data_IF_587127889626
#
_entry.id   IF_587127889626
#
_cell.length_a   1.000
_cell.length_b   1.000
_cell.length_c   1.000
_cell.angle_alpha   90.00
_cell.angle_beta   90.00
_cell.angle_gamma   90.00
#
_symmetry.space_group_name_H-M   'P 1'
#
loop_
_entity.id
_entity.type
_entity.pdbx_description
1 polymer ?
#
# COMPACT_ATOMS: atom_id res chain seq x y z
N UNK A 1 19.43 -49.71 -6.21
CA UNK A 1 19.93 -48.49 -6.94
C UNK A 1 19.34 -47.53 -7.28
N UNK A 2 19.85 -46.88 -5.83
CA UNK A 2 19.74 -45.50 -5.44
C UNK A 2 19.71 -44.38 -6.42
N UNK A 3 18.29 -43.62 -6.69
CA UNK A 3 18.14 -42.92 -7.67
C UNK A 3 18.49 -41.67 -7.19
N UNK A 4 20.02 -40.61 -7.30
CA UNK A 4 20.46 -40.08 -6.96
C UNK A 4 19.47 -38.61 -7.27
N UNK A 5 18.37 -38.25 -6.53
CA UNK A 5 17.45 -37.23 -6.74
C UNK A 5 18.16 -35.88 -6.59
N UNK A 6 18.56 -35.23 -7.74
CA UNK A 6 18.68 -33.93 -7.74
C UNK A 6 17.94 -32.95 -7.93
N UNK A 7 17.11 -32.01 -6.13
CA UNK A 7 16.27 -31.36 -6.26
C UNK A 7 16.31 -30.13 -7.60
N UNK A 8 15.47 -29.95 -8.52
CA UNK A 8 15.51 -28.89 -9.85
C UNK A 8 14.88 -28.07 -9.27
N UNK A 9 15.59 -26.94 -8.49
CA UNK A 9 14.91 -25.94 -7.94
C UNK A 9 14.17 -25.06 -9.92
N UNK A 10 13.31 -24.56 -9.85
CA UNK A 10 13.01 -23.68 -10.66
C UNK A 10 14.09 -22.82 -10.91
N UNK A 11 14.75 -22.51 -11.22
CA UNK A 11 15.26 -21.04 -12.03
C UNK A 11 14.38 -20.03 -12.17
N UNK A 12 14.13 -19.27 -11.35
CA UNK A 12 13.58 -18.01 -11.18
C UNK A 12 14.66 -17.15 -12.00
N UNK A 13 13.99 -15.66 -12.78
CA UNK A 13 14.96 -14.96 -13.79
C UNK A 13 16.02 -14.61 -12.85
N UNK A 14 17.62 -15.22 -13.38
CA UNK A 14 18.72 -14.65 -12.84
C UNK A 14 19.04 -13.52 -12.55
N UNK A 15 18.75 -13.01 -11.36
CA UNK A 15 18.86 -11.44 -10.83
C UNK A 15 20.23 -11.21 -11.02
N UNK A 16 20.65 -10.98 -12.30
CA UNK A 16 22.17 -10.88 -12.79
C UNK A 16 22.28 -9.63 -11.80
N UNK A 17 23.42 -10.01 -10.51
CA UNK A 17 23.94 -8.69 -9.44
C UNK A 17 23.73 -7.08 -10.07
N UNK A 18 22.37 -7.00 -9.82
CA UNK A 18 21.98 -5.88 -9.54
C UNK A 18 23.36 -5.27 -8.42
N UNK A 19 24.67 -4.94 -8.55
CA UNK A 19 25.32 -4.67 -8.23
C UNK A 19 25.02 -2.68 -7.71
N UNK A 20 25.20 -2.72 -5.83
CA UNK A 20 24.41 -1.71 -5.11
C UNK A 20 24.53 -0.81 -6.10
N UNK A 21 22.84 -0.93 -6.63
CA UNK A 21 22.33 0.26 -7.20
C UNK A 21 21.59 1.09 -6.38
N UNK A 22 22.25 1.88 -6.30
CA UNK A 22 21.61 3.35 -5.00
C UNK A 22 20.12 3.17 -4.98
N UNK A 23 19.68 2.77 -3.90
CA UNK A 23 18.24 2.45 -3.42
C UNK A 23 17.77 3.87 -3.08
N UNK A 24 18.49 4.64 -2.80
CA UNK A 24 18.06 6.27 -2.72
C UNK A 24 17.13 6.42 -3.61
N UNK A 25 17.14 6.42 -5.03
CA UNK A 25 16.06 7.00 -5.92
C UNK A 25 15.07 6.15 -6.48
N UNK A 26 14.75 4.62 -5.55
CA UNK A 26 13.54 4.05 -6.28
C UNK A 26 12.49 4.56 -5.14
N UNK A 27 11.15 4.97 -5.66
CA UNK A 27 9.50 4.76 -5.26
C UNK A 27 9.72 3.61 -3.67
N UNK A 28 8.82 4.06 -2.76
CA UNK A 28 8.49 3.35 -1.85
C UNK A 28 7.81 1.91 -2.36
N UNK A 29 7.07 2.14 -3.60
CA UNK A 29 6.79 0.90 -3.94
C UNK A 29 7.62 -0.12 -4.47
N UNK A 30 8.07 0.52 -5.05
CA UNK A 30 9.49 -0.54 -5.61
C UNK A 30 10.56 -1.02 -4.30
N UNK A 31 10.62 -0.74 -3.57
CA UNK A 31 11.31 -0.93 -2.42
C UNK A 31 10.78 -1.71 -1.34
N UNK A 32 9.36 -1.58 -1.75
CA UNK A 32 8.35 -2.77 -0.87
C UNK A 32 8.51 -4.17 -1.35
N UNK A 33 8.21 -4.21 -3.54
CA UNK A 33 8.90 -5.07 -4.09
C UNK A 33 9.89 -5.51 -3.80
N UNK A 34 10.88 -5.03 -3.86
CA UNK A 34 12.46 -5.76 -3.76
C UNK A 34 12.38 -6.39 -1.90
N UNK A 35 11.81 -5.73 -1.13
CA UNK A 35 12.00 -6.27 -0.22
C UNK A 35 10.90 -7.46 -0.13
N UNK A 36 9.62 -7.85 -0.70
CA UNK A 36 9.24 -9.40 -0.97
C UNK A 36 10.04 -9.98 -1.73
N UNK A 37 11.08 -9.52 -2.98
CA UNK A 37 11.43 -10.42 -3.51
C UNK A 37 12.83 -11.10 -2.47
N UNK A 38 13.30 -10.12 -1.99
CA UNK A 38 14.51 -10.76 -0.85
C UNK A 38 13.91 -12.30 0.24
N UNK A 39 12.59 -11.31 0.47
CA UNK A 39 11.89 -12.64 1.57
C UNK A 39 11.48 -13.89 0.60
N UNK A 40 11.24 -14.19 -0.46
CA UNK A 40 10.94 -15.16 -1.01
C UNK A 40 12.01 -15.56 -1.35
N UNK A 41 13.14 -14.95 -1.93
CA UNK A 41 14.68 -16.22 -1.51
C UNK A 41 15.24 -16.43 -0.84
N UNK A 42 14.80 -15.94 0.46
CA UNK A 42 15.45 -15.91 2.17
C UNK A 42 14.90 -17.38 2.15
N UNK A 43 13.32 -17.48 1.91
CA UNK A 43 12.62 -18.79 2.07
C UNK A 43 12.93 -19.58 1.66
N UNK A 44 13.02 -19.62 0.07
CA UNK A 44 13.43 -20.49 -0.81
C UNK A 44 14.66 -21.36 -0.24
N UNK A 45 15.92 -20.45 0.21
CA UNK A 45 16.93 -21.12 0.44
C UNK A 45 17.09 -21.63 1.80
N UNK A 46 16.17 -21.26 2.95
CA UNK A 46 15.76 -21.80 3.93
C UNK A 46 14.99 -23.16 3.63
N UNK A 47 14.27 -23.34 2.77
CA UNK A 47 13.46 -24.73 2.46
C UNK A 47 14.63 -25.54 2.26
N UNK A 48 15.62 -25.04 1.20
CA UNK A 48 16.85 -26.03 1.15
C UNK A 48 17.58 -26.45 2.11
N UNK A 49 17.45 -25.49 3.20
CA UNK A 49 17.96 -26.41 4.57
C UNK A 49 17.82 -26.96 5.20
N UNK A 50 16.48 -26.80 5.42
CA UNK A 50 15.28 -27.75 5.98
C UNK A 50 15.16 -29.01 5.27
N UNK A 51 15.19 -29.12 3.76
CA UNK A 51 14.99 -30.62 3.19
C UNK A 51 16.42 -31.18 3.42
N UNK A 52 17.61 -30.86 3.95
CA UNK A 52 19.04 -30.94 4.02
C UNK A 52 18.90 -32.11 5.81
N UNK A 53 17.69 -31.43 6.74
CA UNK A 53 17.74 -31.30 8.08
C UNK A 53 18.45 -30.31 8.88
N UNK A 54 19.26 -29.15 8.32
CA UNK A 54 20.48 -28.52 9.14
C UNK A 54 19.86 -27.05 9.17
N UNK A 55 20.34 -26.37 10.00
CA UNK A 55 20.24 -24.54 9.99
C UNK A 55 21.96 -23.99 10.04
N UNK A 56 21.58 -22.74 9.67
CA UNK A 56 22.46 -21.67 9.48
C UNK A 56 24.06 -22.25 10.65
N UNK A 57 23.83 -22.92 11.28
CA UNK A 57 24.85 -23.06 12.60
C UNK A 57 25.22 -24.20 12.65
N UNK A 58 24.39 -25.62 11.86
CA UNK A 58 24.64 -26.16 12.17
C UNK A 58 26.34 -27.23 11.62
N UNK A 59 27.10 -27.66 12.76
CA UNK A 59 28.20 -28.31 11.72
C UNK A 59 28.45 -28.92 11.23
N UNK A 60 29.06 -28.55 9.66
CA UNK A 60 29.39 -29.43 8.82
C UNK A 60 30.58 -30.54 9.04
N UNK A 61 30.93 -30.58 9.82
CA UNK A 61 32.19 -31.63 10.06
C UNK A 61 31.99 -32.93 11.05
N UNK A 62 32.27 -33.83 11.35
CA UNK A 62 32.11 -34.77 12.59
C UNK A 62 32.98 -34.52 13.36
N UNK A 63 33.07 -35.06 14.48
CA UNK A 63 34.28 -35.04 15.81
C UNK A 63 35.74 -34.99 15.60
N UNK A 64 35.97 -35.95 14.50
CA UNK A 64 37.57 -36.08 13.87
C UNK A 64 37.89 -34.73 12.96
N UNK A 65 37.08 -34.04 12.72
CA UNK A 65 37.19 -33.25 11.28
C UNK A 65 37.08 -33.49 10.13
N UNK A 66 36.50 -34.62 9.83
CA UNK A 66 36.69 -34.50 8.42
C UNK A 66 34.75 -34.16 8.34
N UNK A 67 34.48 -33.71 6.75
CA UNK A 67 32.98 -33.45 6.19
C UNK A 67 32.05 -34.32 6.42
N UNK A 68 31.42 -34.26 6.87
CA UNK A 68 29.86 -35.28 6.80
C UNK A 68 29.49 -35.81 6.15
N UNK A 69 29.29 -36.99 5.66
CA UNK A 69 28.64 -37.59 4.54
C UNK A 69 27.32 -38.12 4.47
N UNK A 70 26.56 -37.74 5.54
CA UNK A 70 24.86 -37.85 5.78
C UNK A 70 24.64 -36.43 4.76
N UNK A 71 24.87 -35.15 4.33
CA UNK A 71 24.84 -34.04 3.94
C UNK A 71 25.63 -33.54 2.90
N UNK A 72 24.99 -33.11 2.25
CA UNK A 72 26.03 -32.50 0.82
C UNK A 72 26.59 -30.85 1.72
N UNK A 73 27.54 -31.24 1.79
CA UNK A 73 28.68 -29.92 2.74
C UNK A 73 28.76 -28.94 1.68
N UNK A 74 29.08 -28.98 0.41
CA UNK A 74 29.06 -28.16 -0.35
C UNK A 74 27.69 -27.68 -1.32
N UNK A 75 26.56 -27.94 -1.31
CA UNK A 75 25.39 -26.81 -0.99
C UNK A 75 25.19 -26.28 0.02
N UNK A 76 24.96 -26.91 0.99
CA UNK A 76 24.72 -26.18 2.69
C UNK A 76 25.85 -24.78 2.49
N UNK A 77 27.37 -25.39 2.54
CA UNK A 77 28.26 -24.02 2.32
C UNK A 77 27.59 -23.22 1.19
N UNK A 78 27.40 -23.29 0.15
CA UNK A 78 27.07 -21.95 -0.64
C UNK A 78 25.84 -21.30 -0.28
N UNK A 79 25.35 -21.96 -0.01
CA UNK A 79 23.19 -21.65 0.77
C UNK A 79 23.87 -21.07 1.53
N UNK A 80 24.22 -21.27 2.36
CA UNK A 80 24.79 -20.50 4.05
C UNK A 80 25.74 -18.88 3.20
N UNK A 81 26.44 -19.21 2.74
CA UNK A 81 26.80 -17.77 1.81
C UNK A 81 25.74 -17.53 1.53
N UNK A 82 25.09 -17.63 0.58
CA UNK A 82 23.76 -16.71 -0.18
C UNK A 82 22.59 -16.13 0.85
N UNK A 83 22.70 -17.01 1.71
CA UNK A 83 21.54 -16.33 2.79
C UNK A 83 22.28 -15.45 3.49
N UNK A 84 23.38 -15.22 3.87
CA UNK A 84 24.20 -14.35 4.65
C UNK A 84 24.20 -12.75 4.13
N UNK A 85 24.68 -13.39 2.91
CA UNK A 85 24.58 -12.00 1.70
C UNK A 85 23.33 -11.31 1.90
N UNK A 86 22.20 -11.82 1.57
CA UNK A 86 20.82 -11.17 1.04
C UNK A 86 20.12 -10.75 2.38
N UNK A 87 20.84 -11.47 3.95
CA UNK A 87 20.17 -10.70 5.21
C UNK A 87 21.00 -9.65 5.30
N UNK A 88 22.28 -9.24 5.41
CA UNK A 88 22.86 -8.11 4.76
C UNK A 88 22.18 -7.12 3.80
N UNK A 89 21.83 -7.25 2.53
CA UNK A 89 20.96 -6.61 1.62
C UNK A 89 20.15 -6.52 2.58
N UNK A 90 19.25 -7.18 2.72
CA UNK A 90 17.73 -6.65 3.62
C UNK A 90 17.57 -5.98 4.90
N UNK A 91 18.88 -5.74 5.34
CA UNK A 91 19.15 -5.07 6.60
C UNK A 91 19.19 -3.59 6.29
N UNK A 92 20.09 -3.71 5.25
CA UNK A 92 20.33 -2.13 4.21
C UNK A 92 19.00 -1.73 3.70
N UNK A 93 18.41 -2.65 3.08
CA UNK A 93 16.97 -1.99 2.41
C UNK A 93 15.78 -1.81 3.78
N UNK A 94 15.88 -2.32 4.43
CA UNK A 94 15.32 -1.93 5.76
C UNK A 94 15.44 -0.43 6.07
N UNK A 95 16.44 -0.24 6.32
CA UNK A 95 17.41 1.24 6.61
C UNK A 95 16.76 2.29 5.46
N UNK A 96 16.83 1.84 4.12
CA UNK A 96 16.67 2.89 3.21
C UNK A 96 15.02 3.42 3.10
N UNK A 97 14.10 1.83 3.89
CA UNK A 97 12.87 1.75 4.00
C UNK A 97 12.42 3.28 4.89
N UNK A 98 13.38 2.65 5.63
CA UNK A 98 13.02 3.86 7.21
C UNK A 98 13.79 4.86 7.11
N UNK A 99 14.39 5.69 6.15
CA UNK A 99 15.09 6.77 5.83
C UNK A 99 13.77 7.71 4.95
N UNK A 100 12.94 6.81 4.21
CA UNK A 100 12.60 7.48 3.14
C UNK A 100 10.80 7.76 3.87
N UNK A 101 10.74 6.54 5.31
CA UNK A 101 9.24 6.97 6.12
C UNK A 101 9.75 7.83 6.72
N UNK A 102 10.73 7.94 7.45
CA UNK A 102 11.16 9.20 8.26
C UNK A 102 10.98 10.58 7.33
N UNK A 103 11.83 10.67 6.41
CA UNK A 103 11.73 11.73 5.55
C UNK A 103 10.02 12.16 4.91
N UNK A 104 9.58 11.41 4.63
CA UNK A 104 8.13 11.63 3.84
C UNK A 104 7.33 12.01 5.39
N UNK A 105 7.19 11.62 6.96
CA UNK A 105 6.62 11.97 7.76
C UNK A 105 7.29 13.76 8.24
N UNK A 106 8.49 14.00 8.16
CA UNK A 106 9.08 15.17 8.07
C UNK A 106 8.61 16.37 7.42
N UNK A 107 8.24 15.35 6.25
CA UNK A 107 7.61 16.87 5.26
C UNK A 107 6.16 16.92 5.07
N UNK A 108 5.84 16.20 5.65
CA UNK A 108 4.36 16.75 6.49
C UNK A 108 4.28 17.73 7.87
N UNK A 109 5.09 17.50 8.70
CA UNK A 109 5.07 18.46 9.75
C UNK A 109 5.63 19.59 9.40
N UNK A 110 6.42 19.94 8.61
CA UNK A 110 7.40 20.81 7.98
C UNK A 110 6.26 21.40 7.27
N UNK A 111 5.28 20.91 6.24
CA UNK A 111 3.95 21.24 5.63
C UNK A 111 3.56 22.46 7.04
N UNK A 112 3.04 21.74 7.99
CA UNK A 112 2.24 22.06 9.02
C UNK A 112 2.87 23.79 10.14
N UNK A 113 4.31 23.60 9.74
CA UNK A 113 4.66 24.87 10.72
C UNK A 113 4.96 26.29 10.07
N UNK A 114 4.20 26.39 8.87
CA UNK A 114 4.17 27.83 7.77
C UNK A 114 2.90 28.84 8.51
N UNK A 115 2.10 28.44 9.87
CA UNK A 115 1.39 28.59 10.47
C UNK A 115 1.45 29.44 11.30
N UNK A 116 2.19 30.88 12.21
CA UNK A 116 2.11 31.12 13.16
C UNK A 116 1.05 30.79 14.29
N UNK A 117 1.59 30.95 15.84
CA UNK A 117 0.61 30.76 16.63
C UNK A 117 -0.34 31.74 17.04
N UNK A 118 -1.40 31.55 17.13
CA UNK A 118 -2.09 32.09 18.15
C UNK A 118 -3.22 31.58 18.55
N UNK A 119 -3.49 31.56 19.85
CA UNK A 119 -4.01 31.18 20.90
C UNK A 119 -5.48 30.60 20.69
N UNK A 120 -6.09 29.49 21.46
CA UNK A 120 -7.19 29.26 22.06
C UNK A 120 -8.35 29.13 21.06
N UNK A 121 -8.55 27.90 20.93
CA UNK A 121 -10.04 27.25 21.48
C UNK A 121 -9.76 25.78 21.01
N UNK A 122 -10.61 24.79 21.55
CA UNK A 122 -10.15 22.91 21.62
C UNK A 122 -11.33 22.99 20.17
N UNK A 123 -10.47 22.57 18.82
CA UNK A 123 -11.25 21.74 17.77
C UNK A 123 -10.10 21.23 17.43
N UNK A 124 -10.16 19.66 17.33
CA UNK A 124 -9.39 18.93 16.62
C UNK A 124 -8.95 18.92 15.23
N UNK A 125 -7.97 19.50 14.66
CA UNK A 125 -7.82 19.77 13.35
C UNK A 125 -7.65 18.15 12.27
N UNK A 126 -8.93 18.55 11.47
CA UNK A 126 -8.74 17.70 10.64
C UNK A 126 -7.53 17.75 9.55
N UNK A 127 -6.79 16.85 9.60
CA UNK A 127 -5.31 16.42 8.77
C UNK A 127 -5.72 16.87 7.33
N UNK A 128 -5.09 17.56 6.72
CA UNK A 128 -5.20 17.63 5.24
C UNK A 128 -4.44 16.65 4.94
N UNK A 129 -4.97 15.32 4.26
CA UNK A 129 -4.30 14.50 3.85
C UNK A 129 -3.96 14.81 2.47
N UNK A 130 -2.64 14.98 2.39
CA UNK A 130 -2.04 15.88 1.59
C UNK A 130 -1.75 13.99 0.46
N UNK A 131 -2.03 13.36 0.07
CA UNK A 131 -1.76 12.35 -1.17
C UNK A 131 -2.09 13.53 -2.50
N UNK A 132 -1.35 13.64 -2.67
CA UNK A 132 -1.24 14.23 -4.33
C UNK A 132 -1.31 12.50 -4.96
N UNK A 133 -2.29 11.75 -4.61
CA UNK A 133 -2.98 10.89 -5.39
C UNK A 133 -2.99 11.30 -7.14
N UNK A 134 -2.14 10.58 -8.07
CA UNK A 134 -2.50 11.27 -9.15
C UNK A 134 -3.81 11.33 -9.27
N UNK A 135 -4.16 12.49 -10.60
CA UNK A 135 -6.04 12.59 -10.07
C UNK A 135 -6.34 11.82 -11.17
N UNK A 136 -7.41 10.60 -10.43
CA UNK A 136 -8.36 9.45 -10.55
C UNK A 136 -9.12 10.09 -11.86
N UNK A 137 -9.43 9.38 -12.68
CA UNK A 137 -10.66 9.97 -13.48
C UNK A 137 -12.03 9.89 -12.79
N UNK A 138 -12.67 10.89 -13.05
CA UNK A 138 -14.05 10.67 -12.59
C UNK A 138 -14.79 9.52 -13.52
N UNK A 139 -15.60 9.20 -12.50
CA UNK A 139 -16.79 7.98 -12.87
C UNK A 139 -18.00 8.36 -12.69
N UNK A 140 -18.17 9.16 -12.13
CA UNK A 140 -19.79 8.99 -11.81
C UNK A 140 -19.99 10.81 -11.62
N UNK A 141 -20.88 11.37 -11.70
CA UNK A 141 -21.44 12.82 -11.75
C UNK A 141 -22.51 13.09 -10.90
N UNK A 142 -22.94 13.76 -9.94
CA UNK A 142 -23.80 14.64 -9.06
C UNK A 142 -24.99 14.98 -9.77
N UNK A 143 -26.22 14.54 -10.31
CA UNK A 143 -27.51 14.92 -11.10
C UNK A 143 -28.28 15.82 -9.87
N UNK A 144 -28.58 15.01 -8.46
CA UNK A 144 -29.26 15.94 -7.69
C UNK A 144 -29.09 15.73 -6.31
N UNK A 145 -28.87 16.94 -5.36
CA UNK A 145 -28.30 16.21 -3.54
C UNK A 145 -30.04 17.05 -3.08
N UNK A 146 -30.70 15.92 -2.31
CA UNK A 146 -32.01 16.49 -1.27
C UNK A 146 -31.37 17.40 -0.25
N UNK A 147 -32.12 18.44 0.47
CA UNK A 147 -31.50 19.64 1.33
C UNK A 147 -31.97 19.01 2.77
N UNK A 148 -30.76 19.06 3.58
CA UNK A 148 -30.61 18.36 4.79
C UNK A 148 -30.45 16.86 4.82
N UNK A 149 -29.92 16.44 3.46
CA UNK A 149 -29.41 14.99 3.39
C UNK A 149 -27.67 14.96 3.52
N UNK A 150 -27.34 13.90 4.05
CA UNK A 150 -26.11 13.26 4.76
C UNK A 150 -25.00 13.66 2.83
N UNK A 151 -25.15 13.98 2.04
CA UNK A 151 -24.89 14.31 0.92
C UNK A 151 -24.89 15.91 0.84
N UNK A 152 -25.95 16.49 1.51
CA UNK A 152 -25.74 18.12 1.43
C UNK A 152 -24.91 18.60 2.26
N UNK A 153 -25.22 17.97 3.76
CA UNK A 153 -24.20 18.14 5.11
C UNK A 153 -23.14 17.85 4.80
N UNK A 154 -21.85 16.94 4.22
CA UNK A 154 -20.85 17.01 3.62
C UNK A 154 -20.41 17.86 2.48
N UNK A 155 -21.26 18.67 2.00
CA UNK A 155 -21.13 19.57 1.10
C UNK A 155 -21.18 19.34 -0.38
N UNK A 156 -21.85 18.36 -0.90
CA UNK A 156 -22.03 17.76 -2.21
C UNK A 156 -22.81 18.63 -3.02
N UNK A 157 -22.21 18.91 -4.00
CA UNK A 157 -23.40 20.02 -4.99
C UNK A 157 -23.87 19.32 -6.31
N UNK A 158 -24.59 19.56 -7.04
CA UNK A 158 -25.35 19.42 -8.32
C UNK A 158 -24.26 19.31 -9.48
N UNK A 159 -23.66 18.74 -10.19
CA UNK A 159 -22.68 18.61 -11.09
C UNK A 159 -21.20 18.35 -10.56
N UNK A 160 -20.86 18.23 -9.33
CA UNK A 160 -19.76 17.55 -8.87
C UNK A 160 -19.78 16.17 -9.59
N UNK A 161 -18.29 16.07 -10.00
CA UNK A 161 -18.00 14.82 -11.08
C UNK A 161 -17.26 14.02 -9.57
N UNK A 162 -17.78 12.71 -9.67
CA UNK A 162 -16.43 11.73 -8.37
C UNK A 162 -15.58 11.63 -8.81
N UNK A 163 -14.61 11.50 -8.21
CA UNK A 163 -13.27 10.63 -8.74
C UNK A 163 -13.27 9.54 -7.34
N UNK A 164 -13.57 9.97 -6.30
CA UNK A 164 -12.94 8.36 -5.63
C UNK A 164 -14.31 8.36 -4.31
N UNK A 165 -14.93 7.50 -4.55
CA UNK A 165 -16.05 7.61 -2.96
C UNK A 165 -15.38 6.16 -2.50
N UNK A 166 -14.89 6.78 -1.25
CA UNK A 166 -14.13 5.95 0.10
C UNK A 166 -13.18 4.66 -0.52
N UNK A 167 -13.37 3.97 -0.69
CA UNK A 167 -12.69 2.56 -1.50
C UNK A 167 -12.77 2.29 -3.14
N UNK A 168 -13.57 3.52 -3.92
CA UNK A 168 -14.18 3.14 -4.87
C UNK A 168 -13.90 4.11 -6.06
N UNK A 169 -13.37 3.46 -6.95
CA UNK A 169 -12.79 4.16 -7.68
C UNK A 169 -13.00 4.16 -9.23
N UNK A 170 -12.51 4.54 -10.53
CA UNK A 170 -12.98 4.27 -11.88
C UNK A 170 -12.76 2.51 -12.68
N UNK A 171 -11.38 2.16 -11.82
CA UNK A 171 -11.30 0.86 -12.18
C UNK A 171 -12.61 -0.43 -11.12
N UNK A 172 -12.93 0.06 -10.21
CA UNK A 172 -13.95 -0.85 -9.35
C UNK A 172 -15.01 -0.44 -9.10
N UNK A 173 -15.54 0.14 -9.99
CA UNK A 173 -16.82 0.99 -9.59
C UNK A 173 -17.86 -0.23 -9.71
N UNK A 174 -17.88 -0.68 -10.62
CA UNK A 174 -19.07 -2.08 -11.44
C UNK A 174 -20.56 -1.55 -11.45
N UNK A 175 -20.42 -0.27 -12.51
CA UNK A 175 -21.28 0.13 -13.00
C UNK A 175 -22.28 0.96 -11.35
N UNK A 176 -21.40 1.61 -10.62
CA UNK A 176 -22.04 2.41 -9.28
C UNK A 176 -22.86 1.06 -7.99
N UNK A 177 -22.45 0.03 -8.54
CA UNK A 177 -23.29 -1.07 -7.79
C UNK A 177 -21.93 -1.06 -6.45
N UNK A 178 -21.06 -0.91 -6.56
CA UNK A 178 -19.80 -0.60 -5.68
C UNK A 178 -20.16 0.39 -4.66
N UNK A 179 -20.81 1.12 -4.98
CA UNK A 179 -20.74 2.73 -4.46
C UNK A 179 -21.66 2.28 -3.43
N UNK A 180 -23.20 1.28 -4.03
CA UNK A 180 -24.27 1.38 -2.71
C UNK A 180 -23.72 0.28 -1.97
N UNK A 181 -22.73 -0.60 -1.90
CA UNK A 181 -22.32 -1.28 -1.07
C UNK A 181 -21.44 -0.71 -0.32
N UNK A 182 -20.74 0.38 -0.71
CA UNK A 182 -20.03 0.87 0.49
C UNK A 182 -20.60 1.89 1.18
N UNK A 183 -21.81 2.38 0.48
CA UNK A 183 -22.56 3.35 1.14
C UNK A 183 -23.58 2.31 2.68
N UNK A 184 -23.27 1.15 2.17
CA UNK A 184 -24.35 0.44 3.03
C UNK A 184 -23.56 0.08 4.05
N UNK A 185 -22.34 -0.40 3.73
CA UNK A 185 -21.66 -1.22 4.88
C UNK A 185 -20.92 0.10 5.78
N UNK A 186 -20.92 1.09 5.42
CA UNK A 186 -20.27 2.34 6.35
C UNK A 186 -21.83 3.36 6.56
N UNK A 187 -22.64 2.31 6.80
CA UNK A 187 -23.60 3.40 7.97
C UNK A 187 -23.46 3.74 8.82
N UNK A 188 -23.68 5.20 9.19
CA UNK A 188 -22.79 5.90 10.82
C UNK A 188 -21.51 5.92 10.63
N UNK A 189 -20.20 5.29 9.86
CA UNK A 189 -19.16 5.60 9.77
C UNK A 189 -18.95 6.85 8.43
N UNK A 190 -18.29 7.41 8.72
CA UNK A 190 -17.24 8.49 7.74
C UNK A 190 -16.61 7.76 6.55
N UNK A 191 -17.41 8.07 5.24
CA UNK A 191 -16.63 8.10 3.99
C UNK A 191 -16.11 8.85 3.23
N UNK A 192 -14.83 8.85 2.97
CA UNK A 192 -13.71 10.24 2.10
C UNK A 192 -14.51 10.41 1.01
N UNK A 193 -14.73 11.38 0.17
CA UNK A 193 -15.02 11.48 -1.07
C UNK A 193 -13.95 12.75 -1.80
N UNK A 194 -13.40 12.00 -2.65
CA UNK A 194 -12.70 13.16 -3.80
C UNK A 194 -13.83 13.47 -5.14
N UNK A 195 -13.93 14.63 -5.00
CA UNK A 195 -14.68 15.19 -6.01
C UNK A 195 -14.42 16.53 -6.87
N UNK A 196 -14.02 16.49 -8.26
CA UNK A 196 -14.01 17.83 -8.99
C UNK A 196 -15.62 18.71 -9.09
N UNK A 197 -15.15 20.04 -8.91
CA UNK A 197 -16.21 20.89 -9.16
C UNK A 197 -15.74 21.68 -10.02
N UNK A 198 -16.58 22.51 -10.50
CA UNK A 198 -16.24 23.36 -11.55
C UNK A 198 -16.68 24.15 -11.19
N UNK A 199 -15.25 25.19 -10.89
CA UNK A 199 -15.22 26.84 -10.62
C UNK A 199 -15.04 27.82 -11.16
N UNK A 200 -16.32 27.97 -12.29
CA UNK A 200 -16.06 28.78 -13.84
C UNK A 200 -15.57 28.16 -15.01
N UNK A 201 -15.43 28.76 -16.02
CA UNK A 201 -15.25 28.73 -17.43
C UNK A 201 -14.34 27.39 -17.79
N UNK A 202 -13.29 27.58 -16.31
CA UNK A 202 -11.68 26.73 -17.08
C UNK A 202 -11.60 26.08 -16.17
N UNK A 203 -11.38 26.21 -14.85
CA UNK A 203 -10.71 25.96 -13.53
C UNK A 203 -12.43 24.70 -13.10
N UNK A 204 -11.25 23.47 -12.91
CA UNK A 204 -11.66 22.56 -11.91
C UNK A 204 -11.10 22.47 -10.43
N UNK A 205 -12.34 22.81 -9.23
CA UNK A 205 -11.29 22.66 -7.90
C UNK A 205 -11.77 21.30 -7.95
N UNK A 206 -10.70 20.49 -6.97
CA UNK A 206 -10.59 19.46 -6.46
C UNK A 206 -10.69 19.52 -4.68
N UNK A 207 -12.07 18.61 -4.74
CA UNK A 207 -12.58 18.87 -3.12
C UNK A 207 -12.72 17.95 -2.50
N UNK A 208 -11.98 17.37 -1.11
CA UNK A 208 -12.21 16.11 -0.62
C UNK A 208 -13.71 16.37 0.68
N UNK A 209 -14.29 15.50 0.69
CA UNK A 209 -15.47 15.76 1.61
C UNK A 209 -15.70 14.53 2.06
N UNK A 210 -15.93 14.43 3.68
CA UNK A 210 -16.69 13.52 4.40
C UNK A 210 -17.55 13.64 4.60
N UNK A 211 -18.50 11.94 4.04
CA UNK A 211 -20.09 11.70 4.11
C UNK A 211 -20.25 10.92 4.95
N UNK A 212 -20.84 11.03 5.74
CA UNK A 212 -21.57 10.19 6.38
C UNK A 212 -22.83 9.79 6.44
N UNK A 213 -23.03 8.63 6.04
CA UNK A 213 -24.36 7.68 5.47
C UNK A 213 -25.70 7.33 6.48
N UNK A 214 -26.37 8.17 6.38
CA UNK A 214 -27.52 7.48 7.59
C UNK A 214 -28.55 7.31 7.07
N UNK A 215 -29.39 6.33 7.19
CA UNK A 215 -31.12 6.18 7.19
C UNK A 215 -31.93 7.52 7.79
N UNK A 216 -31.74 7.96 8.56
CA UNK A 216 -32.38 8.62 9.57
C UNK A 216 -32.60 9.93 9.52
N UNK A 217 -32.38 10.39 8.52
CA UNK A 217 -32.41 11.82 8.07
C UNK A 217 -33.66 12.52 7.42
N UNK A 218 -34.35 11.85 7.20
CA UNK A 218 -35.89 12.44 6.27
C UNK A 218 -36.26 11.68 5.17
N UNK A 219 -35.21 11.11 4.19
CA UNK A 219 -35.72 10.63 3.07
C UNK A 219 -35.50 9.47 2.39
N UNK A 220 -35.08 9.48 1.48
CA UNK A 220 -34.97 7.87 0.75
C UNK A 220 -33.71 7.47 0.98
N UNK A 221 -33.51 6.25 1.41
CA UNK A 221 -31.95 5.86 0.67
C UNK A 221 -30.63 6.50 1.97
N UNK A 222 -29.76 6.07 1.98
CA UNK A 222 -28.82 6.75 2.93
C UNK A 222 -27.68 7.93 2.71
N UNK A 223 -28.17 8.30 1.70
CA UNK A 223 -27.05 9.79 1.37
C UNK A 223 -28.03 10.91 1.04
N UNK A 224 -28.94 10.35 0.07
CA UNK A 224 -29.83 11.85 -0.28
C UNK A 224 -29.47 12.07 -1.33
N UNK A 225 -28.17 11.76 -2.58
CA UNK A 225 -28.17 12.20 -3.65
C UNK A 225 -28.51 11.07 -4.84
N UNK A 226 -28.36 11.56 -5.89
CA UNK A 226 -28.69 10.95 -7.09
C UNK A 226 -27.63 11.29 -8.17
N UNK A 227 -26.77 9.57 -8.68
CA UNK A 227 -25.84 9.43 -9.06
C UNK A 227 -25.80 8.97 -9.77
N UNK A 228 -25.10 9.61 -11.25
CA UNK A 228 -25.11 9.26 -12.25
C UNK A 228 -23.31 8.17 -13.00
N UNK A 229 -23.23 7.77 -13.73
CA UNK A 229 -22.39 7.09 -13.95
C UNK A 229 -21.48 8.00 -15.18
N UNK A 230 -20.91 8.47 -15.88
CA UNK A 230 -20.18 9.09 -16.55
C UNK A 230 -20.07 8.42 -18.10
#
# INVERSE_FOLDING_TARGET
MDTLHAPTVPSGPTSNGLINGNAAHLSFGELQRKKQDLEEELKALGGVLDSHGVNMDTPLLTRDGFPRSDIDVAQIRTTRARIIRLKNDYKDLMKHIEKHLHEHFASLDEGAENVVPAAGSAVPPVLPDSQADALDEPFARVNTVAAGSPADRAGLKEGDEIRNFGYVNKSNHDNLKRVGECVQGNEGQNVFIKVSRASGVAQRQELRLTLTPTRNWGGRGMLGCHILPL
#
